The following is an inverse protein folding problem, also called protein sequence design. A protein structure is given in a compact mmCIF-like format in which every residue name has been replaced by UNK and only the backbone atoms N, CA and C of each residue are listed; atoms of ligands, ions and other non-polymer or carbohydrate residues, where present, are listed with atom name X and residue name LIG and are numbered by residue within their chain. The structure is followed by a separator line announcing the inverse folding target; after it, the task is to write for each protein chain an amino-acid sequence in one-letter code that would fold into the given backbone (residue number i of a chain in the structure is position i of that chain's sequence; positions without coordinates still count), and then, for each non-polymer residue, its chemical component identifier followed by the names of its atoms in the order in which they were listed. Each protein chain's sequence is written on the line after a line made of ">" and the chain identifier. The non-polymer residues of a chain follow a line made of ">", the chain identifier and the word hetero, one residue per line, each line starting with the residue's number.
data_IF_628571918518
#
_entry.id   IF_628571918518
#
_cell.length_a   1.000
_cell.length_b   1.000
_cell.length_c   1.000
_cell.angle_alpha   90.00
_cell.angle_beta   90.00
_cell.angle_gamma   90.00
#
_symmetry.space_group_name_H-M   'P 1'
#
loop_
_entity.id
_entity.type
_entity.pdbx_description
1 polymer ?
#
# COMPACT_ATOMS: atom_id res chain seq x y z
N UNK A 1 -30.93 -8.32 20.88
CA UNK A 1 -30.69 -8.59 20.56
C UNK A 1 -30.30 -8.39 19.53
N UNK A 2 -30.23 -8.70 20.27
CA UNK A 2 -30.13 -8.26 19.66
C UNK A 2 -29.48 -8.78 18.74
N UNK A 3 -29.29 -8.77 17.88
CA UNK A 3 -29.47 -8.75 16.84
C UNK A 3 -28.83 -8.96 16.64
N UNK A 4 -28.86 -8.22 16.32
CA UNK A 4 -28.61 -7.95 15.59
C UNK A 4 -27.94 -8.21 14.86
N UNK A 5 -28.12 -8.37 14.96
CA UNK A 5 -27.23 -8.50 14.55
C UNK A 5 -26.40 -8.95 14.01
N UNK A 6 -26.62 -9.17 14.25
CA UNK A 6 -26.64 -10.46 13.66
C UNK A 6 -26.42 -10.96 12.69
N UNK A 7 -27.05 -10.34 11.76
CA UNK A 7 -27.34 -11.11 10.56
C UNK A 7 -25.67 -10.77 9.33
N UNK A 8 -25.23 -9.71 9.83
CA UNK A 8 -24.07 -9.40 8.64
C UNK A 8 -23.19 -9.27 9.85
N UNK A 9 -22.20 -9.72 9.90
CA UNK A 9 -20.33 -9.46 10.22
C UNK A 9 -19.82 -8.61 9.81
N UNK A 10 -18.94 -7.31 10.84
CA UNK A 10 -18.71 -6.56 10.23
C UNK A 10 -17.28 -6.71 9.39
N UNK A 11 -16.67 -7.50 9.65
CA UNK A 11 -15.93 -7.92 9.29
C UNK A 11 -15.45 -9.71 8.95
N UNK A 12 -15.37 -9.39 7.50
CA UNK A 12 -15.39 -11.16 6.74
C UNK A 12 -14.07 -11.36 5.94
N UNK A 13 -14.14 -12.88 5.64
CA UNK A 13 -12.49 -12.91 5.41
C UNK A 13 -12.69 -12.97 4.09
N UNK A 14 -11.49 -12.65 2.56
CA UNK A 14 -12.11 -12.15 1.52
C UNK A 14 -10.76 -12.51 0.55
N UNK A 15 -10.80 -12.60 -0.35
CA UNK A 15 -9.06 -13.10 -1.14
C UNK A 15 -7.69 -11.57 0.08
N UNK A 16 -8.01 -11.04 -0.02
CA UNK A 16 -7.72 -10.01 0.82
C UNK A 16 -7.09 -10.41 1.86
N UNK A 17 -7.86 -10.77 2.51
CA UNK A 17 -7.88 -11.14 4.05
C UNK A 17 -8.64 -10.76 4.41
N UNK A 18 -8.79 -10.30 6.27
CA UNK A 18 -9.51 -10.25 6.96
C UNK A 18 -9.65 -8.70 6.42
N UNK A 19 -11.45 -8.44 6.05
CA UNK A 19 -12.06 -7.34 5.60
C UNK A 19 -13.16 -6.45 5.96
N UNK A 20 -13.80 -5.45 5.86
CA UNK A 20 -14.90 -4.80 6.15
C UNK A 20 -15.74 -5.31 5.06
N UNK A 21 -17.03 -6.07 6.15
CA UNK A 21 -17.71 -6.41 5.03
C UNK A 21 -18.68 -4.86 4.00
N UNK A 22 -18.76 -5.23 3.10
CA UNK A 22 -19.31 -4.63 1.81
C UNK A 22 -18.61 -3.49 1.01
N UNK A 23 -16.53 -3.85 1.98
CA UNK A 23 -16.04 -3.02 1.47
C UNK A 23 -14.44 -3.68 1.21
N UNK A 24 -13.46 -2.96 0.02
CA UNK A 24 -12.40 -3.05 -0.02
C UNK A 24 -11.58 -2.97 0.84
N UNK A 25 -11.60 -2.49 2.04
CA UNK A 25 -10.73 -1.88 3.17
C UNK A 25 -10.51 -3.24 3.76
N UNK A 26 -9.30 -3.31 4.05
CA UNK A 26 -9.08 -4.39 4.99
C UNK A 26 -8.64 -3.90 6.51
N UNK A 27 -8.73 -5.20 7.62
CA UNK A 27 -8.20 -4.63 8.48
C UNK A 27 -6.73 -4.14 8.49
N UNK A 28 -5.46 -4.79 7.62
CA UNK A 28 -4.66 -4.05 7.61
C UNK A 28 -4.42 -3.00 7.05
N UNK A 29 -5.36 -2.00 6.39
CA UNK A 29 -5.42 -1.22 6.35
C UNK A 29 -5.41 0.04 7.44
N UNK A 30 -6.37 -0.54 8.48
CA UNK A 30 -7.12 0.05 9.18
C UNK A 30 -5.77 -0.11 10.61
N UNK A 31 -4.94 -0.75 10.41
CA UNK A 31 -3.52 -1.13 11.31
C UNK A 31 -2.48 -0.18 10.72
N UNK A 32 -2.25 0.39 9.62
CA UNK A 32 -1.10 1.07 9.08
C UNK A 32 -1.75 2.68 9.82
N UNK A 33 -2.93 2.77 10.08
CA UNK A 33 -3.10 3.96 10.46
C UNK A 33 -2.92 3.93 12.20
N UNK A 34 -3.27 2.49 13.12
CA UNK A 34 -3.51 2.56 14.40
C UNK A 34 -1.66 2.38 14.67
N UNK A 35 -1.20 1.79 14.00
CA UNK A 35 0.40 1.70 14.27
C UNK A 35 0.89 3.40 14.20
N UNK A 36 0.49 4.10 13.37
CA UNK A 36 0.98 5.66 13.02
C UNK A 36 0.28 6.39 14.38
N UNK A 37 -0.77 6.03 15.22
CA UNK A 37 -0.99 6.19 16.38
C UNK A 37 -2.34 7.47 15.34
N UNK A 38 -2.96 7.30 14.51
CA UNK A 38 -4.24 8.05 14.20
C UNK A 38 -5.03 7.61 15.21
N UNK A 39 -6.58 8.21 15.87
CA UNK A 39 -7.39 7.83 16.23
C UNK A 39 -8.17 7.18 15.33
N UNK A 40 -9.41 6.30 16.57
CA UNK A 40 -10.48 5.66 15.27
C UNK A 40 -11.40 6.72 14.37
N UNK A 41 -11.65 7.96 15.12
CA UNK A 41 -12.41 8.48 14.48
C UNK A 41 -11.87 9.17 13.45
N UNK A 42 -10.75 9.62 13.28
CA UNK A 42 -9.45 10.18 12.20
C UNK A 42 -9.85 9.13 11.10
N UNK A 43 -9.26 7.80 11.36
CA UNK A 43 -9.53 6.70 10.31
C UNK A 43 -11.18 6.69 9.79
N UNK A 44 -11.77 6.64 10.58
CA UNK A 44 -13.52 6.46 10.48
C UNK A 44 -13.52 7.66 9.16
N UNK A 45 -13.20 8.69 9.29
CA UNK A 45 -13.57 10.00 8.12
C UNK A 45 -12.24 9.46 7.30
N UNK A 46 -11.27 9.25 7.49
CA UNK A 46 -10.21 8.86 6.04
C UNK A 46 -10.84 8.12 5.27
N UNK A 47 -10.97 7.19 5.77
CA UNK A 47 -11.32 5.75 5.13
C UNK A 47 -12.86 5.63 4.56
N UNK A 48 -13.67 6.51 4.73
CA UNK A 48 -14.99 6.92 4.34
C UNK A 48 -16.16 5.91 5.28
N UNK A 49 -15.72 5.71 6.72
CA UNK A 49 -16.36 4.45 7.57
C UNK A 49 -17.84 4.82 7.89
N UNK A 50 -18.34 3.55 8.37
CA UNK A 50 -19.60 4.36 9.30
C UNK A 50 -19.00 4.40 10.81
N UNK A 51 -19.66 4.78 11.74
CA UNK A 51 -19.77 4.47 12.88
C UNK A 51 -19.29 3.31 13.40
N UNK A 52 -20.72 2.34 12.90
CA UNK A 52 -20.67 0.56 12.92
C UNK A 52 -19.37 0.22 12.57
N UNK A 53 -19.33 0.60 11.40
CA UNK A 53 -18.08 -0.04 10.92
C UNK A 53 -16.21 -0.22 11.72
N UNK A 54 -16.25 1.60 12.24
CA UNK A 54 -15.29 1.24 12.20
C UNK A 54 -15.39 0.96 14.52
N UNK A 55 -16.66 0.90 14.88
CA UNK A 55 -16.24 0.20 16.15
C UNK A 55 -16.37 -1.20 15.78
N UNK A 56 -16.62 -1.66 14.75
CA UNK A 56 -16.77 -3.45 14.79
C UNK A 56 -15.20 -3.70 14.44
N UNK A 57 -14.53 -2.85 13.77
CA UNK A 57 -13.68 -3.04 13.13
C UNK A 57 -12.07 -3.01 15.11
N UNK A 58 -12.72 -2.13 15.53
CA UNK A 58 -11.80 -1.94 16.44
C UNK A 58 -12.43 -3.16 17.56
N UNK A 59 -13.27 -3.18 17.55
CA UNK A 59 -13.68 -4.24 18.96
C UNK A 59 -12.89 -5.75 18.48
N UNK A 60 -13.11 -6.09 16.45
CA UNK A 60 -12.59 -7.32 16.50
C UNK A 60 -11.23 -7.30 16.78
N UNK A 61 -10.10 -5.96 16.11
CA UNK A 61 -8.69 -5.76 16.54
C UNK A 61 -8.52 -6.71 18.11
N UNK A 62 -9.52 -5.90 19.16
CA UNK A 62 -9.12 -5.83 20.45
C UNK A 62 -9.86 -7.76 20.87
N UNK A 63 -10.41 -8.07 20.02
CA UNK A 63 -10.93 -9.47 20.61
C UNK A 63 -10.18 -10.12 19.84
N UNK A 64 -9.12 -10.18 18.88
CA UNK A 64 -8.74 -11.07 18.34
C UNK A 64 -7.10 -10.50 17.86
N UNK A 65 -6.39 -9.56 18.47
CA UNK A 65 -5.19 -9.13 18.49
C UNK A 65 -4.38 -10.01 18.20
N UNK A 66 -3.88 -10.57 18.93
CA UNK A 66 -2.40 -11.97 18.06
C UNK A 66 -2.83 -12.16 16.99
N UNK A 67 -4.45 -12.28 16.11
CA UNK A 67 -4.10 -13.19 15.31
C UNK A 67 -4.20 -12.19 13.91
N UNK A 68 -4.81 -10.96 14.76
CA UNK A 68 -4.51 -9.69 13.49
C UNK A 68 -3.12 -9.14 13.14
N UNK A 69 -2.65 -8.82 14.74
CA UNK A 69 -1.42 -8.66 14.44
C UNK A 69 -0.30 -9.45 13.48
N UNK A 70 -0.60 -10.76 13.53
CA UNK A 70 -0.13 -12.00 13.63
C UNK A 70 -0.08 -11.87 11.58
N UNK A 71 -1.35 -11.56 11.23
CA UNK A 71 -1.52 -11.49 10.12
C UNK A 71 -0.89 -10.05 9.00
N UNK A 72 -1.02 -8.93 10.27
CA UNK A 72 -0.69 -7.61 9.32
C UNK A 72 1.01 -7.91 9.59
N UNK A 73 1.81 -8.58 9.67
CA UNK A 73 3.22 -8.87 9.99
C UNK A 73 3.27 -9.66 8.39
N UNK A 74 2.40 -10.32 8.37
CA UNK A 74 2.62 -11.38 7.33
C UNK A 74 2.41 -10.47 5.91
N UNK A 75 1.45 -9.69 6.08
CA UNK A 75 1.51 -9.01 4.79
C UNK A 75 2.37 -7.67 4.67
N UNK A 76 2.85 -6.73 6.02
CA UNK A 76 4.16 -6.38 5.72
C UNK A 76 5.38 -7.31 5.25
N UNK A 77 5.42 -8.20 5.61
CA UNK A 77 6.64 -8.84 4.76
C UNK A 77 6.49 -9.65 3.85
N UNK A 78 4.95 -9.96 3.22
CA UNK A 78 4.72 -10.34 1.56
C UNK A 78 5.03 -9.16 0.88
N UNK A 79 4.59 -7.64 1.45
CA UNK A 79 5.08 -6.54 0.06
C UNK A 79 6.21 -6.30 1.04
N UNK A 80 7.03 -6.43 1.70
CA UNK A 80 8.38 -6.27 1.59
C UNK A 80 9.62 -7.09 0.55
N UNK A 81 9.32 -8.20 0.69
CA UNK A 81 9.83 -9.56 -0.25
C UNK A 81 9.54 -8.87 -1.52
N UNK A 82 7.91 -8.61 -1.96
CA UNK A 82 7.77 -8.20 -3.69
C UNK A 82 8.43 -7.14 -3.57
N UNK A 83 8.42 -6.07 -2.83
CA UNK A 83 9.41 -4.78 -3.18
C UNK A 83 10.64 -5.04 -3.40
N UNK A 84 11.33 -5.85 -2.60
CA UNK A 84 12.81 -6.58 -2.80
C UNK A 84 13.00 -7.07 -3.90
N UNK A 85 12.19 -7.78 -4.41
CA UNK A 85 12.19 -8.71 -5.37
C UNK A 85 12.22 -7.87 -6.42
N UNK A 86 11.40 -6.90 -7.27
CA UNK A 86 11.23 -6.00 -8.01
C UNK A 86 12.24 -4.93 -8.18
N UNK A 87 12.89 -4.27 -7.01
CA UNK A 87 14.18 -4.11 -6.92
C UNK A 87 15.34 -4.40 -7.27
N UNK A 88 15.45 -5.71 -6.97
CA UNK A 88 16.76 -6.67 -7.63
C UNK A 88 16.69 -6.92 -8.93
N UNK A 89 15.42 -6.72 -9.16
CA UNK A 89 14.98 -7.05 -10.99
C UNK A 89 15.13 -5.73 -11.86
N UNK A 90 14.96 -4.70 -11.26
CA UNK A 90 15.10 -3.38 -11.81
C UNK A 90 16.53 -3.34 -11.53
N UNK A 91 17.15 -3.56 -10.77
CA UNK A 91 18.80 -2.74 -10.90
C UNK A 91 19.34 -4.18 -11.72
N UNK A 92 19.57 -5.31 -12.00
CA UNK A 92 19.29 -5.47 -13.46
C UNK A 92 19.29 -5.73 -14.42
N UNK A 93 18.13 -5.21 -14.34
CA UNK A 93 17.57 -4.53 -15.86
C UNK A 93 18.35 -3.07 -15.97
N UNK A 94 18.55 -2.53 -15.33
CA UNK A 94 19.26 -1.08 -15.45
C UNK A 94 20.60 -1.09 -15.57
N UNK A 95 21.31 -1.76 -14.88
CA UNK A 95 22.75 -2.52 -15.50
C UNK A 95 23.03 -3.15 -16.97
N UNK A 96 22.22 -3.75 -17.27
CA UNK A 96 21.98 -4.09 -18.59
C UNK A 96 22.01 -2.95 -19.43
N UNK A 97 20.53 -2.58 -19.20
CA UNK A 97 20.63 -0.89 -20.40
C UNK A 97 21.73 -0.28 -19.93
N UNK A 98 22.30 -0.23 -19.04
CA UNK A 98 23.66 0.79 -19.07
C UNK A 98 24.70 0.07 -20.23
N UNK A 99 24.74 -0.68 -19.72
CA UNK A 99 25.89 -1.48 -20.46
C UNK A 99 25.43 -1.40 -21.90
N UNK A 100 24.34 -0.86 -22.47
CA UNK A 100 24.01 -1.05 -23.85
C UNK A 100 24.60 0.20 -24.15
N UNK A 101 25.12 0.21 -25.61
CA UNK A 101 25.56 1.58 -26.11
C UNK A 101 24.34 2.14 -26.84
N UNK A 102 24.02 3.26 -26.91
CA UNK A 102 23.12 4.51 -27.01
C UNK A 102 23.33 4.09 -28.66
N UNK A 103 21.92 4.29 -29.82
CA UNK A 103 21.93 3.92 -30.97
C UNK A 103 22.48 5.57 -31.30
N UNK A 104 23.33 5.58 -32.77
CA UNK A 104 23.34 6.99 -33.28
C UNK A 104 22.37 7.67 -32.86
N UNK A 105 21.78 7.78 -33.50
CA UNK A 105 20.17 8.27 -32.92
C UNK A 105 19.85 8.98 -32.20
N UNK A 106 20.03 7.86 -30.71
CA UNK A 106 20.37 8.78 -29.78
C UNK A 106 21.19 9.67 -29.23
N UNK A 107 22.02 9.70 -30.04
CA UNK A 107 23.34 10.40 -29.21
C UNK A 107 23.51 11.99 -29.84
N UNK A 108 22.52 11.52 -31.23
CA UNK A 108 22.24 13.08 -31.50
C UNK A 108 21.52 14.02 -30.60
N UNK A 109 20.19 13.36 -30.24
CA UNK A 109 19.11 13.79 -29.62
C UNK A 109 19.65 14.34 -28.30
N UNK A 110 20.64 13.27 -28.08
CA UNK A 110 20.96 13.96 -26.18
C UNK A 110 22.31 15.21 -26.27
N UNK A 111 22.94 15.03 -27.43
CA UNK A 111 23.61 16.12 -27.86
C UNK A 111 22.76 17.57 -27.78
N UNK A 112 21.67 17.77 -28.92
CA UNK A 112 20.66 18.68 -28.47
C UNK A 112 20.10 19.03 -27.32
N UNK A 113 19.87 17.67 -26.71
CA UNK A 113 18.86 18.01 -25.13
C UNK A 113 19.93 18.75 -24.47
N UNK A 114 21.21 17.99 -24.25
CA UNK A 114 22.58 18.80 -23.09
C UNK A 114 22.84 19.77 -24.06
N UNK A 115 23.20 20.37 -25.13
CA UNK A 115 23.27 22.20 -26.16
C UNK A 115 22.37 22.91 -25.41
N UNK A 116 20.60 21.93 -25.22
CA UNK A 116 19.35 22.78 -24.67
C UNK A 116 19.64 22.91 -23.36
N UNK A 117 19.90 22.23 -22.59
CA UNK A 117 19.76 23.13 -20.85
C UNK A 117 21.26 23.44 -20.57
N UNK A 118 22.57 23.25 -21.66
CA UNK A 118 23.17 24.62 -21.02
C UNK A 118 22.81 25.97 -21.48
N UNK A 119 22.40 25.91 -22.70
CA UNK A 119 21.42 27.52 -23.20
C UNK A 119 20.90 27.69 -22.45
N UNK A 120 19.72 26.82 -21.50
CA UNK A 120 18.77 27.32 -20.28
C UNK A 120 19.27 27.86 -19.04
N UNK A 121 20.58 27.02 -18.98
CA UNK A 121 21.21 27.51 -17.87
C UNK A 121 22.12 28.53 -17.93
N UNK A 122 22.29 28.46 -18.95
CA UNK A 122 22.82 30.16 -18.95
C UNK A 122 22.12 31.52 -18.77
N UNK A 123 21.01 31.14 -18.55
CA UNK A 123 19.48 32.32 -18.37
C UNK A 123 19.48 32.93 -17.07
#
# INVERSE_FOLDING_TARGET
>A
MTKKNTSQPTIVRTNRGLSIAGTRITLYDVMDYLVADWPPRLIRDWLNLTDAQIAGVMEYIENNRAQVEAEYHQVLQRAEDIRQYWEDRNRERFAEIASIPPPPEQKEIRAKLQAWKARLGQV
#
